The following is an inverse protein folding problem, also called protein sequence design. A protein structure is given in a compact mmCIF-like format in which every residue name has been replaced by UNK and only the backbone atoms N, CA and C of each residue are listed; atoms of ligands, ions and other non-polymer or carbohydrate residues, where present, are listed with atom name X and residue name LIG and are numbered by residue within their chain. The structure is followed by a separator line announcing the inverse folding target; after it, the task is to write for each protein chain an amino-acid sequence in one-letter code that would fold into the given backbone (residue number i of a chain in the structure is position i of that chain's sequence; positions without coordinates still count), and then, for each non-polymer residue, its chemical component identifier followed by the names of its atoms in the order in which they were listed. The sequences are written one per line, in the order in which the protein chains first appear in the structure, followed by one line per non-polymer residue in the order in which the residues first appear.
data_IF_526007268309
#
_entry.id   IF_526007268309
#
_cell.length_a   1.000
_cell.length_b   1.000
_cell.length_c   1.000
_cell.angle_alpha   90.00
_cell.angle_beta   90.00
_cell.angle_gamma   90.00
#
_symmetry.space_group_name_H-M   'P 1'
#
loop_
_entity.id
_entity.type
_entity.pdbx_description
1 polymer ?
#
# COMPACT_ATOMS: atom_id res chain seq x y z
N UNK A 1 31.39 -6.26 -18.22
CA UNK A 1 31.17 -6.03 -19.41
C UNK A 1 30.75 -4.26 -19.12
N UNK A 2 32.22 -3.73 -19.24
CA UNK A 2 32.01 -2.05 -19.37
C UNK A 2 31.90 -1.35 -20.89
N UNK A 3 29.92 -1.05 -20.84
CA UNK A 3 29.68 -0.87 -21.97
C UNK A 3 30.01 0.67 -21.54
N UNK A 4 29.91 1.28 -22.56
CA UNK A 4 29.32 3.40 -22.08
C UNK A 4 28.47 3.71 -22.03
N UNK A 5 27.76 3.69 -20.82
CA UNK A 5 26.52 3.77 -20.59
C UNK A 5 26.21 5.18 -21.43
N UNK A 6 24.84 4.80 -21.57
CA UNK A 6 24.25 6.27 -22.66
C UNK A 6 23.68 7.33 -21.79
N UNK A 7 23.79 8.67 -22.47
CA UNK A 7 22.85 10.04 -21.69
C UNK A 7 21.57 9.43 -21.49
N UNK A 8 21.27 10.41 -19.95
CA UNK A 8 19.83 10.35 -19.81
C UNK A 8 18.94 10.79 -20.79
N UNK A 9 17.81 10.13 -21.52
CA UNK A 9 16.82 10.87 -21.89
C UNK A 9 16.09 11.49 -21.56
N UNK A 10 15.68 12.71 -21.84
CA UNK A 10 15.16 13.79 -21.25
C UNK A 10 14.16 14.06 -21.98
N UNK A 11 12.53 14.70 -21.68
CA UNK A 11 11.46 15.24 -22.16
C UNK A 11 11.77 17.13 -22.53
N UNK A 12 12.86 17.49 -21.80
CA UNK A 12 12.96 18.90 -21.86
C UNK A 12 12.36 19.68 -20.84
N UNK A 13 12.90 20.79 -20.38
CA UNK A 13 12.56 21.99 -19.64
C UNK A 13 11.13 22.25 -19.84
N UNK A 14 11.12 22.57 -20.71
CA UNK A 14 10.02 23.61 -21.77
C UNK A 14 8.46 22.74 -21.39
N UNK A 15 8.90 21.71 -21.54
CA UNK A 15 7.09 20.80 -21.34
C UNK A 15 6.87 20.34 -19.95
N UNK A 16 7.56 21.26 -18.71
CA UNK A 16 7.32 20.37 -17.58
C UNK A 16 5.89 20.85 -17.27
N UNK A 17 5.35 21.96 -17.83
CA UNK A 17 4.04 22.23 -16.88
C UNK A 17 2.59 20.82 -17.61
N UNK A 18 3.20 21.20 -18.86
CA UNK A 18 2.16 19.62 -19.86
C UNK A 18 2.54 18.56 -19.59
N UNK A 19 3.26 18.28 -18.83
CA UNK A 19 4.13 16.89 -18.20
C UNK A 19 2.83 16.66 -17.18
N UNK A 20 3.15 17.67 -16.36
CA UNK A 20 2.38 17.91 -14.79
C UNK A 20 0.78 17.94 -15.35
N UNK A 21 0.45 18.54 -16.02
CA UNK A 21 -0.62 18.33 -16.57
C UNK A 21 -1.22 17.05 -16.98
N UNK A 22 -0.67 16.13 -17.54
CA UNK A 22 -0.60 14.91 -18.31
C UNK A 22 -0.64 14.15 -17.38
N UNK A 23 0.72 13.82 -16.34
CA UNK A 23 0.75 13.44 -15.50
C UNK A 23 -0.55 13.04 -14.10
N UNK A 24 -1.49 14.03 -14.05
CA UNK A 24 -2.47 14.02 -13.46
C UNK A 24 -3.94 13.57 -14.12
N UNK A 25 -3.79 13.44 -14.94
CA UNK A 25 -4.97 14.08 -15.45
C UNK A 25 -5.18 12.65 -16.84
N UNK A 26 -4.26 11.95 -17.53
CA UNK A 26 -3.73 11.04 -18.14
C UNK A 26 -3.30 9.54 -17.69
N UNK A 27 -4.01 8.79 -17.64
CA UNK A 27 -3.88 7.23 -16.55
C UNK A 27 -2.76 6.29 -17.21
N UNK A 28 -2.85 6.91 -18.44
CA UNK A 28 -1.60 6.42 -19.78
C UNK A 28 -0.36 7.08 -20.05
N UNK A 29 -0.44 8.19 -19.46
CA UNK A 29 1.06 9.25 -19.24
C UNK A 29 2.23 8.34 -18.93
N UNK A 30 2.55 7.53 -18.31
CA UNK A 30 3.94 6.65 -18.18
C UNK A 30 4.44 5.70 -18.97
N UNK A 31 3.43 5.32 -19.68
CA UNK A 31 2.93 4.11 -20.62
C UNK A 31 3.39 4.77 -21.88
N UNK A 32 2.79 6.39 -22.48
CA UNK A 32 3.27 6.79 -23.59
C UNK A 32 4.73 7.39 -23.78
N UNK A 33 5.34 7.77 -22.40
CA UNK A 33 6.38 8.18 -22.30
C UNK A 33 7.87 7.55 -22.26
N UNK A 34 7.08 6.16 -21.47
CA UNK A 34 8.50 5.15 -21.78
C UNK A 34 8.33 4.33 -23.33
N UNK A 35 6.61 4.44 -23.96
CA UNK A 35 7.50 4.26 -25.11
C UNK A 35 8.05 4.93 -26.18
N UNK A 36 7.81 6.44 -26.25
CA UNK A 36 8.53 7.38 -26.92
C UNK A 36 10.26 7.31 -26.43
N UNK A 37 10.29 7.35 -25.01
CA UNK A 37 11.98 7.90 -24.22
C UNK A 37 12.94 6.35 -24.00
N UNK A 38 11.83 5.37 -23.74
CA UNK A 38 12.51 4.04 -23.15
C UNK A 38 12.46 3.83 -21.80
N UNK A 39 12.84 2.51 -21.19
CA UNK A 39 12.29 1.94 -20.40
C UNK A 39 13.27 2.66 -18.95
N UNK A 40 14.01 3.88 -19.26
CA UNK A 40 14.34 4.99 -18.01
C UNK A 40 14.89 6.42 -18.78
N UNK A 41 13.58 7.43 -18.36
CA UNK A 41 13.74 8.55 -18.69
C UNK A 41 13.64 9.82 -17.85
N UNK A 42 14.39 10.62 -18.19
CA UNK A 42 13.79 11.87 -17.29
C UNK A 42 13.03 12.80 -17.93
N UNK A 43 11.76 13.34 -16.81
CA UNK A 43 10.99 14.18 -17.02
C UNK A 43 10.39 15.24 -16.15
N UNK A 44 10.26 16.21 -15.78
CA UNK A 44 9.94 17.55 -15.06
C UNK A 44 8.34 17.82 -14.52
N UNK A 45 8.13 17.60 -13.36
CA UNK A 45 6.64 17.70 -12.69
C UNK A 45 6.73 18.55 -11.92
N UNK A 46 5.76 19.56 -12.10
CA UNK A 46 5.67 20.42 -10.79
C UNK A 46 7.12 20.92 -9.91
N UNK A 47 8.37 21.33 -11.31
CA UNK A 47 9.28 22.10 -10.91
C UNK A 47 10.36 20.67 -10.34
N UNK A 48 10.03 19.49 -9.88
CA UNK A 48 10.71 18.27 -9.49
C UNK A 48 11.26 17.47 -11.00
N UNK A 49 12.65 17.50 -10.77
CA UNK A 49 13.01 16.66 -12.24
C UNK A 49 13.17 15.44 -11.46
N UNK A 50 12.18 14.09 -12.39
CA UNK A 50 11.67 12.93 -12.02
C UNK A 50 12.53 11.88 -13.20
N UNK A 51 13.43 10.70 -12.83
CA UNK A 51 13.95 9.87 -13.68
C UNK A 51 12.52 8.50 -13.49
N UNK A 52 12.30 8.80 -14.16
CA UNK A 52 11.03 7.02 -14.47
C UNK A 52 11.53 6.00 -14.86
N UNK A 53 11.81 4.92 -14.15
CA UNK A 53 12.48 3.83 -14.53
C UNK A 53 11.18 2.57 -14.39
N UNK A 54 11.17 2.08 -15.31
CA UNK A 54 10.48 0.30 -15.28
C UNK A 54 11.09 -0.98 -15.72
N UNK A 55 10.70 -2.00 -15.63
CA UNK A 55 10.94 -2.89 -16.03
C UNK A 55 11.93 -4.07 -14.91
N UNK A 56 12.65 -5.31 -15.96
CA UNK A 56 13.52 -6.01 -14.30
C UNK A 56 14.64 -5.56 -14.04
N UNK A 57 15.15 -5.17 -15.90
CA UNK A 57 16.59 -5.00 -15.81
C UNK A 57 17.02 -3.43 -14.80
N UNK A 58 16.34 -2.98 -15.30
CA UNK A 58 16.33 -1.73 -14.77
C UNK A 58 16.52 -1.54 -12.82
N UNK A 59 15.32 -2.21 -12.37
CA UNK A 59 15.09 -2.61 -11.02
C UNK A 59 16.41 -3.14 -10.54
N UNK A 60 16.51 -4.29 -10.70
CA UNK A 60 17.70 -5.27 -10.47
C UNK A 60 19.07 -4.42 -10.68
N UNK A 61 19.49 -3.41 -11.40
CA UNK A 61 20.45 -2.75 -11.08
C UNK A 61 20.35 -1.23 -10.09
N UNK A 62 19.10 -0.72 -10.21
CA UNK A 62 18.84 0.14 -9.07
C UNK A 62 19.23 -0.87 -7.29
N UNK A 63 18.39 -1.74 -7.17
CA UNK A 63 18.51 -3.03 -5.93
C UNK A 63 20.06 -3.28 -5.83
N UNK A 64 21.02 -3.61 -7.09
CA UNK A 64 22.38 -3.91 -6.77
C UNK A 64 23.20 -2.77 -6.04
N UNK A 65 22.56 -1.34 -6.52
CA UNK A 65 23.35 0.13 -6.41
C UNK A 65 22.97 0.23 -5.42
N UNK A 66 21.93 -0.25 -4.16
CA UNK A 66 21.30 0.46 -3.33
C UNK A 66 22.40 1.33 -2.25
N UNK A 67 23.55 1.41 -1.87
CA UNK A 67 24.20 2.24 -1.30
C UNK A 67 24.68 3.61 -1.75
N UNK A 68 24.15 3.91 -3.36
CA UNK A 68 24.34 4.87 -3.92
C UNK A 68 23.00 5.86 -4.35
N UNK A 69 21.71 4.89 -3.60
CA UNK A 69 20.85 5.89 -3.54
C UNK A 69 20.60 5.85 -1.78
N UNK A 70 19.08 6.67 -1.54
CA UNK A 70 18.49 7.01 -0.71
C UNK A 70 16.97 6.86 -0.72
N UNK A 71 16.01 6.65 0.34
CA UNK A 71 14.79 7.21 0.52
C UNK A 71 14.43 8.40 0.11
N UNK A 72 13.40 8.77 -0.73
CA UNK A 72 12.73 10.25 -1.07
C UNK A 72 11.50 9.92 -1.11
N UNK A 73 10.55 11.16 -0.40
CA UNK A 73 9.22 11.60 -0.31
C UNK A 73 8.69 13.15 -1.22
N UNK A 74 7.51 13.00 -1.58
CA UNK A 74 7.19 14.06 -1.77
C UNK A 74 6.86 15.27 -0.58
N UNK A 75 7.54 16.56 -0.49
CA UNK A 75 7.20 17.43 0.49
C UNK A 75 6.16 17.36 0.78
N UNK A 76 4.85 17.29 0.63
CA UNK A 76 4.04 16.99 1.39
C UNK A 76 3.90 15.90 2.65
N UNK A 77 4.37 14.66 1.57
CA UNK A 77 4.42 14.01 2.40
C UNK A 77 5.49 13.89 3.73
N UNK A 78 6.94 14.14 3.05
CA UNK A 78 7.68 14.65 4.49
C UNK A 78 7.34 15.19 5.80
N UNK A 79 6.86 16.48 5.62
CA UNK A 79 6.23 17.29 6.23
C UNK A 79 4.95 16.53 7.19
N UNK A 80 3.90 15.81 6.50
CA UNK A 80 2.87 15.37 7.37
C UNK A 80 2.85 14.42 7.98
N UNK A 81 4.04 13.32 7.09
CA UNK A 81 4.58 12.05 8.31
C UNK A 81 5.74 12.53 9.35
N UNK A 82 6.27 13.20 9.37
CA UNK A 82 7.38 13.99 10.11
C UNK A 82 8.73 13.58 9.94
N UNK A 83 9.40 14.33 10.70
CA UNK A 83 11.40 14.17 10.63
C UNK A 83 11.76 12.83 10.98
N UNK A 84 10.84 12.10 12.33
CA UNK A 84 10.99 11.33 12.89
C UNK A 84 10.71 9.68 12.19
N UNK A 85 9.52 10.04 11.15
CA UNK A 85 8.81 9.26 10.49
C UNK A 85 9.95 7.44 9.77
N UNK A 86 9.91 6.61 10.35
CA UNK A 86 10.77 5.50 9.54
C UNK A 86 10.60 6.13 7.53
N UNK A 87 9.86 6.42 7.07
CA UNK A 87 9.79 7.08 6.18
C UNK A 87 10.25 7.81 5.43
N UNK A 88 10.74 8.66 6.63
CA UNK A 88 11.88 10.13 6.22
C UNK A 88 13.24 9.80 6.59
N UNK A 89 12.98 8.91 7.16
CA UNK A 89 14.78 8.34 7.47
C UNK A 89 15.23 7.86 6.73
N UNK A 90 17.27 7.32 6.63
CA UNK A 90 17.95 6.91 5.59
C UNK A 90 19.28 6.19 6.73
N UNK A 91 19.69 5.51 5.62
CA UNK A 91 20.82 5.30 6.59
C UNK A 91 21.03 4.12 8.05
N UNK A 92 21.46 4.68 8.26
CA UNK A 92 21.60 3.76 9.89
C UNK A 92 20.58 4.55 11.25
N UNK A 93 20.01 5.50 11.07
CA UNK A 93 19.15 5.85 11.31
C UNK A 93 17.11 5.07 10.98
N UNK A 94 17.12 4.81 9.64
CA UNK A 94 16.42 4.19 8.77
C UNK A 94 16.31 2.56 9.36
N UNK A 95 17.73 1.86 9.50
CA UNK A 95 17.47 0.70 9.84
C UNK A 95 17.34 0.38 11.39
N UNK A 96 17.69 1.13 12.64
CA UNK A 96 17.59 1.25 13.77
C UNK A 96 16.16 1.16 14.54
N UNK A 97 15.47 2.42 13.75
CA UNK A 97 13.40 1.85 13.74
C UNK A 97 12.99 1.19 13.09
N UNK A 98 13.77 0.65 11.73
CA UNK A 98 12.55 -0.92 11.31
C UNK A 98 12.92 -1.57 12.15
N UNK A 99 14.27 -1.67 12.73
CA UNK A 99 14.14 -2.98 13.71
C UNK A 99 13.04 -3.24 14.54
N UNK A 100 12.67 -2.05 15.69
CA UNK A 100 11.96 -2.18 16.37
C UNK A 100 10.43 -1.71 15.83
N UNK A 101 10.72 -1.00 14.67
CA UNK A 101 9.06 -1.26 14.64
C UNK A 101 8.27 -2.86 13.70
N UNK A 102 9.81 -3.09 13.14
CA UNK A 102 9.57 -4.30 12.74
C UNK A 102 8.95 -5.65 13.52
N UNK A 103 9.29 -5.27 15.24
CA UNK A 103 8.01 -6.55 15.82
C UNK A 103 7.19 -6.21 15.64
N UNK A 104 6.47 -5.61 15.75
CA UNK A 104 4.88 -5.41 15.37
C UNK A 104 4.30 -6.32 14.39
N UNK A 105 5.32 -6.85 13.43
CA UNK A 105 5.21 -7.67 11.78
C UNK A 105 4.97 -8.84 12.16
N UNK A 106 6.39 -9.23 13.15
CA UNK A 106 6.85 -10.53 13.40
C UNK A 106 5.59 -11.81 13.58
N UNK A 107 5.96 -12.99 13.58
CA UNK A 107 4.72 -14.03 13.54
C UNK A 107 4.16 -14.34 14.63
N UNK A 108 5.14 -14.19 16.10
CA UNK A 108 4.32 -13.73 17.63
C UNK A 108 3.42 -12.58 17.04
N UNK A 109 3.45 -11.89 16.80
CA UNK A 109 2.71 -10.52 17.20
C UNK A 109 1.73 -10.83 16.08
N UNK A 110 1.46 -11.49 14.94
CA UNK A 110 0.03 -12.16 13.97
C UNK A 110 -0.71 -12.97 14.67
N UNK A 111 0.14 -14.00 15.01
CA UNK A 111 -0.71 -14.40 15.76
C UNK A 111 -1.43 -14.14 17.18
N UNK A 112 -1.05 -12.98 17.58
CA UNK A 112 -1.97 -12.48 18.64
C UNK A 112 -2.84 -11.38 17.94
N UNK A 113 -2.63 -11.05 16.72
CA UNK A 113 -3.71 -10.25 16.02
C UNK A 113 -4.87 -10.95 15.46
N UNK A 114 -4.38 -12.27 15.20
CA UNK A 114 -5.41 -12.78 14.41
C UNK A 114 -6.57 -13.14 14.40
N UNK A 115 -7.17 -13.40 16.17
CA UNK A 115 -8.44 -13.51 16.61
C UNK A 115 -9.31 -12.23 16.23
N UNK A 116 -8.65 -11.33 16.72
CA UNK A 116 -9.10 -9.89 16.68
C UNK A 116 -9.91 -9.92 15.14
N UNK A 117 -8.78 -9.99 13.90
CA UNK A 117 -8.90 -9.64 13.13
C UNK A 117 -10.12 -10.46 11.87
N UNK A 118 -10.49 -11.72 12.79
CA UNK A 118 -11.26 -12.94 12.35
C UNK A 118 -12.83 -12.21 12.94
N UNK A 119 -12.53 -11.91 14.36
CA UNK A 119 -13.65 -11.30 14.93
C UNK A 119 -14.09 -9.88 14.35
N UNK A 120 -13.48 -8.86 13.72
CA UNK A 120 -13.93 -7.72 13.04
C UNK A 120 -14.31 -8.47 11.47
N UNK A 121 -13.88 -9.82 10.83
CA UNK A 121 -14.54 -10.05 9.27
C UNK A 121 -15.94 -10.42 10.06
N UNK A 122 -16.23 -11.36 11.04
CA UNK A 122 -17.24 -11.60 11.11
C UNK A 122 -18.08 -10.66 11.30
N UNK A 123 -17.98 -9.21 12.08
CA UNK A 123 -18.87 -7.87 12.87
C UNK A 123 -19.30 -7.34 11.13
N UNK A 124 -18.28 -7.38 10.04
CA UNK A 124 -18.50 -6.91 9.06
C UNK A 124 -19.45 -7.49 8.43
N UNK A 125 -18.99 -8.81 7.98
CA UNK A 125 -19.89 -9.53 7.36
C UNK A 125 -21.55 -10.08 7.91
N UNK A 126 -21.68 -9.53 9.01
CA UNK A 126 -22.98 -9.40 9.90
C UNK A 126 -24.04 -7.97 9.79
N UNK A 127 -22.88 -6.82 9.57
CA UNK A 127 -23.01 -5.35 9.21
C UNK A 127 -23.78 -5.47 7.30
N UNK A 128 -22.89 -6.71 6.71
CA UNK A 128 -23.42 -6.60 5.34
C UNK A 128 -24.68 -7.10 5.06
N UNK A 129 -25.13 -8.03 5.88
CA UNK A 129 -26.25 -8.72 5.92
C UNK A 129 -27.43 -8.82 6.09
N UNK A 130 -27.27 -7.24 7.70
CA UNK A 130 -28.47 -6.68 7.97
C UNK A 130 -28.72 -5.27 7.47
N UNK A 131 -28.01 -4.95 6.41
CA UNK A 131 -28.31 -3.63 5.20
C UNK A 131 -29.10 -4.30 4.47
N UNK A 132 -30.36 -3.09 4.49
CA UNK A 132 -31.44 -3.32 3.52
C UNK A 132 -30.94 -2.44 2.48
N UNK A 133 -30.09 -1.47 2.07
CA UNK A 133 -29.87 -0.95 1.34
C UNK A 133 -28.61 -1.59 0.69
N UNK A 134 -28.30 -1.13 -0.35
CA UNK A 134 -27.23 -1.12 -1.30
C UNK A 134 -25.81 0.00 -0.14
N UNK A 135 -24.69 -1.00 -0.52
CA UNK A 135 -23.33 -0.57 0.13
C UNK A 135 -22.26 -0.38 -0.38
N UNK A 136 -21.35 0.86 0.07
CA UNK A 136 -20.19 1.00 -1.02
C UNK A 136 -19.31 0.32 -0.18
N UNK A 137 -18.98 -0.78 -0.83
CA UNK A 137 -18.13 -1.47 -0.43
C UNK A 137 -16.72 -1.34 0.15
N UNK A 138 -16.26 -0.36 -1.11
CA UNK A 138 -14.94 0.42 -1.04
C UNK A 138 -14.75 1.12 0.48
N UNK A 139 -16.04 1.63 0.84
CA UNK A 139 -15.57 2.38 2.16
C UNK A 139 -15.58 1.53 3.62
N UNK A 140 -16.42 0.24 3.55
CA UNK A 140 -16.23 -0.53 4.51
C UNK A 140 -15.08 -1.30 4.41
N UNK A 141 -14.29 -1.19 3.00
CA UNK A 141 -12.78 -2.00 3.51
C UNK A 141 -11.87 -1.00 3.54
N UNK A 142 -11.95 0.35 3.81
CA UNK A 142 -11.60 1.35 4.33
C UNK A 142 -11.61 1.37 5.93
N UNK A 143 -12.23 1.22 6.60
CA UNK A 143 -13.18 1.41 7.92
C UNK A 143 -12.53 -0.01 8.24
N UNK A 144 -12.49 -0.83 7.94
CA UNK A 144 -12.22 -2.19 8.46
C UNK A 144 -9.88 -2.09 8.39
N UNK A 145 -9.85 -1.89 7.20
CA UNK A 145 -8.50 -1.75 7.20
C UNK A 145 -7.68 -0.69 8.23
N UNK A 146 -8.49 0.43 8.54
CA UNK A 146 -8.12 1.20 9.80
C UNK A 146 -8.52 0.71 10.92
N UNK A 147 -9.60 -0.13 11.57
CA UNK A 147 -9.71 -0.96 12.20
C UNK A 147 -9.15 -1.75 12.40
N UNK A 148 -8.18 -2.64 11.80
CA UNK A 148 -7.24 -3.77 11.74
C UNK A 148 -5.93 -3.38 12.61
N UNK A 149 -5.25 -2.27 11.66
CA UNK A 149 -3.96 -1.59 12.60
C UNK A 149 -4.18 -0.46 13.66
N UNK A 150 -5.49 -0.10 13.69
CA UNK A 150 -6.27 0.80 15.10
C UNK A 150 -5.99 -0.43 16.37
N UNK A 151 -6.81 -1.32 16.38
CA UNK A 151 -6.54 -2.51 17.00
C UNK A 151 -6.07 -3.18 18.17
N UNK A 152 -5.05 -3.88 16.42
CA UNK A 152 -4.17 -5.25 16.32
C UNK A 152 -2.61 -3.96 16.78
N UNK A 153 -2.24 -3.02 16.64
CA UNK A 153 -1.16 -2.28 16.77
C UNK A 153 -1.15 -1.37 17.75
N UNK A 154 -2.33 -0.07 17.94
CA UNK A 154 -2.63 0.44 18.86
C UNK A 154 -3.18 0.00 20.41
N UNK A 155 -4.24 -1.02 20.02
CA UNK A 155 -4.92 -1.59 21.07
C UNK A 155 -6.21 -0.91 21.45
N UNK A 156 -6.57 0.27 20.43
CA UNK A 156 -7.77 0.75 20.51
C UNK A 156 -9.19 0.25 20.52
N UNK A 157 -9.66 0.36 21.45
CA UNK A 157 -11.57 0.35 20.83
C UNK A 157 -12.21 0.34 20.20
N UNK A 158 -13.38 0.39 19.68
CA UNK A 158 -14.09 1.29 18.79
C UNK A 158 -14.49 2.52 19.12
N UNK A 159 -14.65 3.06 20.28
CA UNK A 159 -15.01 4.19 20.13
C UNK A 159 -14.16 5.41 19.63
N UNK A 160 -12.88 4.96 20.53
CA UNK A 160 -11.57 5.31 20.54
C UNK A 160 -10.72 5.35 18.80
N UNK A 161 -10.82 4.62 18.21
CA UNK A 161 -11.53 4.39 16.94
C UNK A 161 -11.94 5.33 15.78
N UNK A 162 -13.08 5.78 16.07
CA UNK A 162 -14.06 6.46 15.95
C UNK A 162 -13.87 7.80 16.22
N UNK A 163 -13.09 7.93 17.15
CA UNK A 163 -12.74 9.10 17.50
C UNK A 163 -11.67 9.83 16.78
N UNK A 164 -10.65 8.71 16.24
CA UNK A 164 -9.47 9.60 16.03
C UNK A 164 -9.61 9.51 14.00
N UNK A 165 -10.39 8.40 13.72
CA UNK A 165 -10.75 8.71 12.10
C UNK A 165 -11.00 9.41 11.95
N UNK A 166 -12.07 10.96 12.25
CA UNK A 166 -12.13 11.74 11.31
C UNK A 166 -10.74 13.15 11.07
N UNK A 167 -9.76 12.83 12.36
CA UNK A 167 -8.77 13.70 11.82
C UNK A 167 -7.55 12.90 11.02
N UNK A 168 -7.76 11.54 11.18
CA UNK A 168 -6.91 10.42 10.05
C UNK A 168 -7.32 10.89 8.70
N UNK A 169 -8.46 10.83 8.81
CA UNK A 169 -9.07 10.68 7.00
C UNK A 169 -8.94 12.79 6.63
N UNK A 170 -8.94 13.86 7.21
CA UNK A 170 -8.33 15.05 6.93
C UNK A 170 -7.09 14.98 6.36
N UNK A 171 -5.96 14.23 7.47
CA UNK A 171 -4.59 14.32 7.32
C UNK A 171 -4.68 13.63 6.06
N UNK A 172 -4.94 12.22 6.03
CA UNK A 172 -4.55 11.57 4.96
C UNK A 172 -4.70 12.17 3.41
N UNK A 173 -6.30 12.41 2.99
CA UNK A 173 -6.13 12.87 2.19
C UNK A 173 -5.62 14.14 1.61
N UNK A 174 -4.92 14.73 2.54
CA UNK A 174 -3.56 15.86 2.12
C UNK A 174 -2.63 15.62 1.70
N UNK A 175 -1.64 14.19 2.29
CA UNK A 175 -0.68 13.94 2.18
C UNK A 175 0.37 14.27 0.23
N UNK A 176 -0.68 13.61 -0.42
CA UNK A 176 -0.14 14.22 -1.47
C UNK A 176 -0.91 15.46 -2.20
N UNK A 177 -1.24 16.39 -1.39
CA UNK A 177 -1.86 17.71 -1.50
C UNK A 177 -0.34 18.59 -2.48
N UNK A 178 -0.62 19.92 -2.75
CA UNK A 178 0.68 21.02 -2.98
C UNK A 178 0.34 21.26 -1.29
N UNK A 179 2.06 21.33 -0.95
CA UNK A 179 1.80 22.06 0.92
C UNK A 179 2.05 23.35 0.69
N UNK A 180 0.78 24.03 0.46
CA UNK A 180 0.66 25.54 0.48
C UNK A 180 0.13 25.73 1.69
N UNK A 181 0.41 25.96 2.79
CA UNK A 181 -0.01 26.28 4.26
C UNK A 181 -1.04 27.30 4.16
N UNK A 182 -1.28 27.92 3.47
CA UNK A 182 -2.49 29.18 3.47
C UNK A 182 -3.82 28.54 4.27
N UNK A 183 -4.44 29.57 5.01
CA UNK A 183 -5.89 29.58 5.83
C UNK A 183 -6.92 28.84 4.97
N UNK A 184 -7.64 27.66 5.75
CA UNK A 184 -8.40 27.20 5.07
C UNK A 184 -7.71 25.89 3.54
N UNK A 185 -6.68 25.91 3.38
CA UNK A 185 -6.59 24.60 2.00
C UNK A 185 -6.43 23.70 2.63
N UNK A 186 -6.38 22.71 1.99
CA UNK A 186 -6.58 21.24 2.57
C UNK A 186 -5.02 20.78 3.52
N UNK A 187 -4.14 21.40 3.31
CA UNK A 187 -2.33 21.10 3.70
C UNK A 187 -2.80 21.61 5.25
N UNK A 188 -3.09 22.86 5.63
CA UNK A 188 -3.33 23.75 6.51
C UNK A 188 -3.84 22.93 7.47
N UNK A 189 -5.31 22.35 6.86
CA UNK A 189 -6.43 21.41 7.77
C UNK A 189 -5.72 20.37 8.11
N UNK A 190 -4.78 19.50 7.42
CA UNK A 190 -4.08 18.37 7.61
C UNK A 190 -3.13 18.61 8.33
N UNK A 191 -2.47 20.04 8.39
CA UNK A 191 -1.39 20.03 9.61
C UNK A 191 -1.72 19.95 11.22
N UNK A 192 -3.04 20.86 10.70
CA UNK A 192 -4.05 20.95 11.97
C UNK A 192 -4.71 19.50 13.11
N UNK A 193 -4.82 19.01 12.01
CA UNK A 193 -5.20 17.55 12.29
C UNK A 193 -4.28 16.34 12.52
N UNK A 194 -3.10 16.71 11.52
CA UNK A 194 -1.83 16.11 12.30
C UNK A 194 -1.37 16.31 13.79
N UNK A 195 -1.50 17.69 14.57
CA UNK A 195 -1.11 18.06 15.53
C UNK A 195 -2.07 17.29 16.53
N UNK A 196 -3.59 17.32 16.49
CA UNK A 196 -4.92 16.52 17.45
C UNK A 196 -3.91 15.07 17.13
N UNK A 197 -4.07 14.44 16.29
CA UNK A 197 -3.27 13.06 16.05
C UNK A 197 -2.22 12.68 16.96
N UNK A 198 -1.19 13.41 16.78
CA UNK A 198 0.21 13.36 17.38
C UNK A 198 -0.20 13.12 19.29
N UNK A 199 -1.62 14.19 19.56
CA UNK A 199 -1.35 14.34 20.94
C UNK A 199 -2.19 13.06 20.92
N UNK A 200 -3.33 12.63 20.44
CA UNK A 200 -4.02 11.43 20.89
C UNK A 200 -2.83 10.03 20.97
N UNK A 201 -2.21 9.76 19.92
CA UNK A 201 -1.51 9.32 19.81
C UNK A 201 -0.36 8.86 21.12
N UNK A 202 -0.04 10.12 21.45
CA UNK A 202 0.89 9.89 22.94
C UNK A 202 0.30 9.57 24.00
N UNK A 203 -0.80 10.39 24.00
CA UNK A 203 -2.02 9.72 25.03
C UNK A 203 -2.32 8.21 25.14
N UNK A 204 -2.19 7.20 24.00
CA UNK A 204 -2.34 6.14 23.75
C UNK A 204 -0.88 5.17 23.94
N UNK A 205 -0.32 5.95 23.78
CA UNK A 205 1.10 5.03 23.56
C UNK A 205 1.48 5.46 25.59
N UNK A 206 1.12 6.31 26.30
CA UNK A 206 1.62 6.42 27.92
C UNK A 206 0.42 5.71 28.36
N UNK A 207 -0.85 5.61 27.81
CA UNK A 207 -1.95 4.63 28.47
C UNK A 207 -1.68 3.16 28.20
N UNK A 208 -1.01 2.53 27.59
CA UNK A 208 -0.65 0.86 26.80
C UNK A 208 -0.15 0.55 28.28
N UNK A 209 -1.28 -0.42 28.55
CA UNK A 209 -1.14 -1.46 29.77
C UNK A 209 -0.52 -2.72 29.67
N UNK A 210 0.33 -2.87 28.36
CA UNK A 210 0.82 -3.83 27.48
C UNK A 210 -0.20 -5.37 27.36
N UNK A 211 -1.33 -4.72 27.43
CA UNK A 211 -2.34 -5.86 27.47
C UNK A 211 -2.92 -6.32 26.10
N UNK A 212 -3.45 -4.88 25.54
CA UNK A 212 -3.94 -4.54 24.08
C UNK A 212 -2.85 -4.08 23.12
N UNK A 213 -3.49 -4.51 21.97
CA UNK A 213 -2.69 -4.30 20.62
C UNK A 213 -1.13 -4.90 20.94
N UNK A 214 -0.06 -4.11 20.33
CA UNK A 214 1.32 -4.61 20.29
C UNK A 214 2.03 -3.59 20.57
N UNK A 215 2.06 -2.48 21.14
CA UNK A 215 2.64 -1.09 21.75
C UNK A 215 3.86 -1.71 23.13
N UNK A 216 3.41 -2.65 23.63
CA UNK A 216 4.24 -3.66 24.13
C UNK A 216 5.46 -3.94 23.66
N UNK A 217 5.57 -4.14 22.35
CA UNK A 217 6.57 -4.79 21.82
C UNK A 217 7.50 -3.88 20.83
N UNK A 218 7.12 -2.76 21.21
CA UNK A 218 7.99 -1.32 21.05
C UNK A 218 9.41 -0.63 22.14
N UNK A 219 8.74 -1.62 23.54
CA UNK A 219 9.29 -1.00 24.93
C UNK A 219 10.98 -1.66 24.52
N UNK A 220 11.73 -0.96 24.99
CA UNK A 220 13.42 -1.40 24.86
C UNK A 220 13.73 -1.14 23.58
N UNK A 221 12.86 -0.62 22.65
CA UNK A 221 13.57 -0.07 20.75
C UNK A 221 14.98 1.06 21.24
N UNK A 222 15.67 0.85 20.48
CA UNK A 222 16.92 1.78 20.36
C UNK A 222 17.47 2.37 19.17
N UNK A 223 17.53 3.41 19.16
CA UNK A 223 18.11 4.34 17.75
C UNK A 223 19.49 3.16 17.63
N UNK A 224 20.11 4.93 16.44
CA UNK A 224 21.33 4.70 15.50
C UNK A 224 22.68 4.97 17.19
N UNK A 225 22.31 5.56 17.74
CA UNK A 225 23.25 5.67 18.79
C UNK A 225 22.95 4.88 20.10
N UNK A 226 22.55 3.92 20.30
CA UNK A 226 21.99 2.30 20.93
C UNK A 226 21.43 3.41 22.42
N UNK A 227 20.89 4.73 22.09
CA UNK A 227 19.53 4.79 22.98
C UNK A 227 18.29 4.88 22.77
N UNK A 228 17.42 4.89 23.74
CA UNK A 228 15.86 4.53 23.72
C UNK A 228 15.38 5.44 23.10
N UNK A 229 14.32 5.20 21.91
CA UNK A 229 13.48 5.76 21.41
C UNK A 229 12.54 6.70 22.21
N UNK A 230 12.55 7.93 21.70
CA UNK A 230 11.76 9.18 22.28
C UNK A 230 10.08 8.88 22.23
N UNK A 231 9.35 9.11 23.16
CA UNK A 231 7.93 8.83 22.32
C UNK A 231 7.40 10.12 21.67
N UNK A 232 8.50 10.63 21.28
CA UNK A 232 7.61 11.42 19.87
C UNK A 232 8.53 10.78 18.79
N UNK A 233 9.79 10.17 18.88
CA UNK A 233 9.97 8.95 17.43
C UNK A 233 8.94 7.80 17.26
N UNK A 234 8.17 7.45 18.67
CA UNK A 234 7.36 6.32 18.28
C UNK A 234 6.21 6.54 18.18
N UNK A 235 5.77 7.66 18.76
CA UNK A 235 4.53 8.76 17.90
C UNK A 235 4.40 8.59 16.16
N UNK A 236 5.24 9.18 16.12
CA UNK A 236 5.85 9.31 14.27
C UNK A 236 5.52 8.20 13.51
N UNK A 237 5.94 7.05 14.51
CA UNK A 237 5.95 6.05 13.47
C UNK A 237 4.37 5.15 13.85
N UNK A 238 3.63 5.14 14.80
CA UNK A 238 2.33 5.26 15.22
C UNK A 238 1.47 5.56 13.51
N UNK A 239 1.99 6.81 13.78
CA UNK A 239 0.96 7.88 12.67
C UNK A 239 1.82 7.17 11.12
N UNK A 240 2.59 6.78 10.74
CA UNK A 240 3.25 6.21 9.42
C UNK A 240 2.38 4.60 9.40
N UNK A 241 2.41 4.41 10.21
CA UNK A 241 1.77 2.83 10.37
C UNK A 241 0.19 2.66 10.19
N UNK A 242 -0.59 3.94 10.89
CA UNK A 242 -2.26 4.05 10.70
C UNK A 242 -2.30 4.33 9.27
N UNK A 243 -1.27 5.22 8.02
CA UNK A 243 -1.50 5.18 7.35
C UNK A 243 -1.06 4.02 6.10
N UNK A 244 0.09 3.78 6.04
CA UNK A 244 0.88 2.33 5.68
C UNK A 244 -0.30 1.31 5.42
N UNK A 245 -0.66 0.86 6.28
CA UNK A 245 -1.90 -0.18 6.77
C UNK A 245 -3.52 -0.12 6.15
N UNK A 246 -3.87 1.29 6.23
CA UNK A 246 -5.27 2.16 6.01
C UNK A 246 -5.49 1.48 4.44
N UNK A 247 -4.42 2.89 3.57
CA UNK A 247 -5.29 2.92 2.35
C UNK A 247 -4.77 2.03 1.42
N UNK A 248 -3.62 1.27 1.32
CA UNK A 248 -3.00 0.17 0.66
C UNK A 248 -3.84 -0.70 0.59
N UNK A 249 -4.25 -1.70 2.24
CA UNK A 249 -4.89 -3.22 1.96
C UNK A 249 -6.26 -2.82 1.55
N UNK A 250 -6.88 -1.21 1.89
CA UNK A 250 -8.38 -1.07 1.47
C UNK A 250 -8.13 -0.92 0.22
N UNK A 251 -7.40 -0.68 -0.37
CA UNK A 251 -7.17 -0.62 -1.89
C UNK A 251 -7.30 -2.26 -2.96
N UNK A 252 -6.33 -2.93 -1.69
CA UNK A 252 -6.71 -4.35 -2.22
C UNK A 252 -7.16 -4.77 -2.21
N UNK A 253 -8.13 -5.02 -1.37
CA UNK A 253 -9.05 -5.86 -1.02
C UNK A 253 -10.85 -4.84 -1.93
N UNK A 254 -10.74 -3.89 -2.02
CA UNK A 254 -11.38 -3.12 -2.82
C UNK A 254 -11.44 -3.63 -4.43
N UNK A 255 -10.34 -3.69 -4.92
CA UNK A 255 -9.84 -3.71 -6.30
C UNK A 255 -10.06 -5.45 -6.49
N UNK A 256 -9.75 -6.42 -5.49
CA UNK A 256 -9.71 -8.02 -5.73
C UNK A 256 -11.55 -8.22 -5.63
N UNK A 257 -12.39 -7.47 -4.49
CA UNK A 257 -13.44 -7.88 -4.71
C UNK A 257 -14.32 -7.08 -6.14
N UNK A 258 -13.93 -5.97 -6.55
CA UNK A 258 -14.33 -5.88 -7.73
C UNK A 258 -14.01 -6.46 -9.04
N UNK A 259 -12.42 -7.11 -9.04
CA UNK A 259 -12.42 -8.18 -9.88
C UNK A 259 -13.31 -9.62 -9.43
N UNK A 260 -13.29 -9.85 -8.55
CA UNK A 260 -14.64 -10.80 -8.77
C UNK A 260 -15.92 -10.72 -8.96
N UNK A 261 -16.35 -9.63 -8.78
CA UNK A 261 -17.73 -8.96 -9.42
C UNK A 261 -18.11 -8.62 -10.57
N UNK A 262 -17.10 -8.05 -11.26
CA UNK A 262 -17.02 -7.67 -12.92
C UNK A 262 -16.88 -9.32 -13.71
N UNK A 263 -16.01 -10.14 -13.35
CA UNK A 263 -15.84 -11.59 -14.33
C UNK A 263 -16.42 -12.29 -13.34
N UNK A 264 -17.32 -12.69 -14.29
CA UNK A 264 -17.74 -14.01 -14.06
C UNK A 264 -18.09 -15.44 -13.99
N UNK A 265 -16.67 -15.81 -14.31
CA UNK A 265 -16.03 -16.61 -14.21
C UNK A 265 -15.22 -17.02 -13.12
N UNK A 266 -14.96 -15.75 -12.36
CA UNK A 266 -13.97 -15.92 -11.23
C UNK A 266 -14.28 -16.35 -9.96
N UNK A 267 -15.47 -15.98 -9.71
CA UNK A 267 -16.17 -16.48 -8.82
C UNK A 267 -16.51 -18.15 -8.75
N UNK A 268 -16.85 -18.48 -9.86
CA UNK A 268 -16.98 -20.29 -9.84
C UNK A 268 -15.66 -20.91 -9.54
N UNK A 269 -14.68 -20.32 -10.06
CA UNK A 269 -13.35 -20.54 -10.34
C UNK A 269 -12.76 -20.79 -8.72
N UNK A 270 -13.31 -19.99 -8.29
CA UNK A 270 -12.81 -19.58 -6.56
C UNK A 270 -13.48 -20.19 -5.72
N UNK A 271 -14.68 -20.55 -6.15
CA UNK A 271 -15.72 -21.35 -5.28
C UNK A 271 -15.13 -22.66 -4.83
N UNK A 272 -14.75 -23.53 -5.85
CA UNK A 272 -14.24 -24.81 -5.72
C UNK A 272 -13.38 -24.79 -5.04
N UNK A 273 -12.10 -23.77 -4.82
CA UNK A 273 -11.16 -23.95 -3.37
C UNK A 273 -11.97 -23.52 -1.85
N UNK A 274 -12.61 -22.27 -2.06
CA UNK A 274 -13.61 -21.95 -0.90
C UNK A 274 -14.37 -23.19 -0.40
N UNK A 275 -15.12 -24.14 -0.86
CA UNK A 275 -15.74 -24.97 -0.23
C UNK A 275 -14.92 -26.13 0.15
N UNK A 276 -13.12 -26.07 0.28
CA UNK A 276 -12.50 -26.85 0.66
C UNK A 276 -12.53 -26.47 2.19
N UNK A 277 -12.10 -25.02 2.52
CA UNK A 277 -12.02 -23.87 3.35
C UNK A 277 -13.36 -23.72 4.40
N UNK A 278 -13.28 -24.04 6.24
CA UNK A 278 -13.88 -23.68 6.41
C UNK A 278 -13.69 -22.21 7.59
N UNK A 279 -14.92 -21.47 7.61
CA UNK A 279 -15.31 -20.29 8.48
C UNK A 279 -15.64 -20.44 10.01
N UNK A 280 -15.11 -20.26 10.64
CA UNK A 280 -14.43 -19.57 10.65
C UNK A 280 -12.83 -20.16 11.05
N UNK A 281 -11.80 -19.60 10.82
CA UNK A 281 -10.18 -20.78 10.56
C UNK A 281 -9.82 -21.66 11.93
N UNK A 282 -10.17 -23.04 11.64
CA UNK A 282 -9.51 -24.25 12.62
C UNK A 282 -8.29 -23.88 12.76
N UNK A 283 -7.96 -23.47 14.09
CA UNK A 283 -6.52 -23.78 14.57
C UNK A 283 -6.09 -22.02 14.39
N UNK A 284 -4.65 -22.27 14.33
CA UNK A 284 -3.92 -20.93 13.74
C UNK A 284 -4.62 -20.13 12.42
N UNK A 285 -5.22 -19.29 12.59
CA UNK A 285 -5.74 -18.50 11.91
C UNK A 285 -4.21 -18.00 10.91
N UNK A 286 -3.45 -17.71 10.97
CA UNK A 286 -2.29 -16.83 10.46
C UNK A 286 -1.11 -18.26 8.99
N UNK A 287 -1.63 -19.33 9.50
CA UNK A 287 -1.49 -20.52 8.15
C UNK A 287 -2.58 -20.97 8.14
N UNK A 288 -3.90 -20.81 8.68
CA UNK A 288 -5.35 -21.35 7.92
C UNK A 288 -5.80 -21.05 6.19
N UNK A 289 -5.37 -19.75 5.76
CA UNK A 289 -5.59 -20.07 4.16
C UNK A 289 -3.87 -19.29 3.45
N UNK A 290 -2.70 -20.31 4.13
CA UNK A 290 -1.66 -20.20 3.29
C UNK A 290 -1.79 -20.36 1.79
N UNK A 291 -0.69 -19.90 0.85
CA UNK A 291 -0.58 -20.04 -0.36
C UNK A 291 -0.86 -21.85 -0.74
N UNK A 292 -0.03 -22.40 0.46
CA UNK A 292 -0.44 -23.54 0.03
C UNK A 292 -1.70 -24.67 0.44
N UNK A 293 -2.45 -24.12 0.95
CA UNK A 293 -4.18 -24.55 1.23
C UNK A 293 -4.95 -23.60 0.31
N UNK A 294 -4.60 -22.57 -0.06
CA UNK A 294 -5.55 -21.33 -0.91
C UNK A 294 -4.74 -21.23 -2.23
N UNK A 295 -4.27 -21.88 -3.03
CA UNK A 295 -3.36 -21.53 -3.84
C UNK A 295 -4.38 -20.48 -5.17
N UNK A 296 -5.41 -20.48 -5.23
CA UNK A 296 -6.26 -19.59 -6.53
C UNK A 296 -6.80 -18.31 -5.44
N UNK A 297 -6.33 -18.38 -4.78
CA UNK A 297 -7.02 -17.10 -3.71
C UNK A 297 -5.40 -16.08 -3.24
N UNK A 298 -4.33 -16.50 -3.84
CA UNK A 298 -3.49 -16.34 -3.75
C UNK A 298 -2.88 -15.47 -5.18
N UNK A 299 -3.20 -16.59 -6.25
CA UNK A 299 -3.16 -16.14 -7.38
C UNK A 299 -4.06 -14.92 -8.00
N UNK A 300 -5.53 -15.12 -7.75
CA UNK A 300 -6.05 -13.54 -7.36
C UNK A 300 -5.55 -12.57 -6.81
N UNK A 301 -5.12 -12.36 -5.59
CA UNK A 301 -4.27 -11.45 -5.14
C UNK A 301 -3.20 -10.78 -6.03
N UNK A 302 -2.02 -12.30 -6.10
CA UNK A 302 -1.32 -11.69 -6.99
C UNK A 302 -1.71 -10.48 -8.43
N UNK A 303 -2.82 -10.97 -9.31
CA UNK A 303 -2.92 -10.54 -10.36
C UNK A 303 -3.59 -9.39 -9.85
N UNK A 304 -4.51 -8.99 -9.20
CA UNK A 304 -4.85 -7.87 -8.57
C UNK A 304 -3.91 -7.06 -8.13
N UNK A 305 -2.72 -7.47 -7.33
CA UNK A 305 -1.55 -6.21 -7.29
C UNK A 305 -0.86 -6.74 -8.57
N UNK A 306 -0.73 -7.30 -9.39
CA UNK A 306 0.11 -7.05 -10.42
C UNK A 306 -0.89 -5.99 -11.65
N UNK A 307 -1.92 -6.34 -11.46
CA UNK A 307 -3.05 -5.13 -12.06
C UNK A 307 -3.41 -3.98 -12.02
N UNK A 308 -3.80 -3.45 -10.19
CA UNK A 308 -3.58 -2.68 -9.85
C UNK A 308 -3.17 -2.67 -8.77
N UNK A 309 -1.61 -2.48 -8.81
CA UNK A 309 -0.97 -2.06 -7.70
C UNK A 309 -1.44 -1.01 -6.60
N UNK A 310 -1.47 -1.29 -4.96
CA UNK A 310 -2.03 0.04 -4.54
C UNK A 310 -1.20 1.15 -4.32
N UNK A 311 0.03 0.48 -4.39
CA UNK A 311 1.40 2.05 -4.73
C UNK A 311 1.83 1.20 -6.53
N UNK A 312 1.35 2.35 -7.05
CA UNK A 312 1.89 2.46 -8.40
C UNK A 312 3.34 2.53 -8.62
N UNK A 313 4.13 2.54 -7.33
CA UNK A 313 5.57 3.27 -7.71
C UNK A 313 6.23 3.20 -6.36
N UNK A 314 7.60 3.35 -6.14
CA UNK A 314 8.19 4.12 -5.23
C UNK A 314 9.44 4.93 -5.68
N UNK A 315 9.74 5.99 -4.90
CA UNK A 315 10.96 7.13 -5.18
C UNK A 315 12.34 6.41 -4.25
N UNK A 316 13.40 6.90 -4.95
CA UNK A 316 14.67 7.16 -4.51
C UNK A 316 15.22 7.98 -5.42
N UNK A 317 16.48 8.16 -4.30
CA UNK A 317 17.30 9.49 -4.45
C UNK A 317 18.77 8.99 -4.57
N UNK A 318 19.21 9.36 -5.94
CA UNK A 318 20.79 8.85 -6.26
C UNK A 318 21.55 9.85 -5.14
N UNK A 319 22.58 9.63 -4.24
CA UNK A 319 23.53 10.47 -3.84
C UNK A 319 25.13 10.18 -4.79
N UNK A 320 24.95 9.43 -5.63
CA UNK A 320 26.37 9.05 -6.54
C UNK A 320 25.49 8.96 -7.77
N UNK A 321 26.70 9.15 -8.64
CA UNK A 321 26.29 8.46 -10.01
C UNK A 321 26.25 7.07 -10.34
N UNK A 322 24.67 6.30 -11.13
CA UNK A 322 24.27 4.97 -11.11
C UNK A 322 24.36 4.75 -12.46
N UNK A 323 24.67 3.04 -12.78
CA UNK A 323 23.91 2.95 -14.33
C UNK A 323 22.70 2.22 -14.01
N UNK A 324 21.68 2.55 -14.56
CA UNK A 324 20.09 1.82 -14.91
C UNK A 324 20.03 1.68 -16.16
N UNK A 325 20.05 -0.48 -16.50
CA UNK A 325 20.28 -0.41 -18.00
C UNK A 325 21.28 -0.34 -18.58
N UNK A 326 21.16 0.57 -19.14
CA UNK A 326 22.39 1.06 -20.40
C UNK A 326 22.37 2.48 -20.19
N UNK A 327 21.38 3.26 -18.93
CA UNK A 327 21.55 4.67 -18.91
C UNK A 327 22.59 5.27 -17.54
N UNK A 328 23.21 6.21 -17.94
CA UNK A 328 23.72 6.99 -16.69
C UNK A 328 22.67 7.85 -15.79
N UNK A 329 22.38 7.96 -14.42
CA UNK A 329 21.68 8.82 -13.79
C UNK A 329 22.48 9.79 -12.93
N UNK A 330 23.03 10.54 -13.16
CA UNK A 330 23.67 11.79 -12.24
C UNK A 330 23.06 11.57 -10.86
N UNK A 331 24.03 11.77 -9.82
CA UNK A 331 23.61 12.20 -8.54
C UNK A 331 22.81 13.02 -8.27
N UNK A 332 21.64 13.45 -7.24
CA UNK A 332 20.88 14.21 -6.80
C UNK A 332 19.54 14.49 -7.50
N UNK A 333 19.80 12.80 -8.53
CA UNK A 333 18.18 12.85 -9.42
C UNK A 333 17.09 11.96 -8.52
N UNK A 334 15.69 12.22 -8.51
CA UNK A 334 15.10 11.30 -7.67
C UNK A 334 14.63 10.48 -8.78
N UNK A 335 14.77 9.54 -8.78
CA UNK A 335 13.80 8.23 -9.46
C UNK A 335 12.66 7.59 -8.86
N UNK A 336 11.86 8.00 -9.83
CA UNK A 336 10.59 6.88 -9.79
C UNK A 336 10.47 5.68 -10.26
N UNK A 337 10.45 4.79 -9.71
CA UNK A 337 10.01 2.82 -10.25
C UNK A 337 8.71 2.94 -10.69
N UNK A 338 8.46 2.94 -11.87
CA UNK A 338 6.91 2.42 -12.24
C UNK A 338 6.28 1.17 -12.64
N UNK A 339 5.88 0.47 -11.04
CA UNK A 339 5.84 -0.77 -10.88
C UNK A 339 4.45 -0.86 -11.82
N UNK A 340 3.23 -0.34 -11.93
CA UNK A 340 2.07 -0.37 -12.73
C UNK A 340 2.56 -0.79 -14.08
N UNK A 341 3.40 0.30 -14.49
CA UNK A 341 4.19 -0.07 -15.83
C UNK A 341 5.26 -1.29 -16.18
N UNK A 342 5.87 -2.05 -15.25
CA UNK A 342 7.05 -2.95 -14.76
C UNK A 342 6.00 -3.92 -15.34
N UNK A 343 4.94 -4.21 -14.02
CA UNK A 343 4.27 -5.13 -14.06
C UNK A 343 3.63 -5.58 -15.62
N UNK A 344 3.30 -4.95 -16.64
CA UNK A 344 2.42 -5.12 -17.64
C UNK A 344 3.94 -5.31 -18.81
N UNK A 345 4.74 -5.37 -18.49
CA UNK A 345 6.11 -5.58 -19.53
C UNK A 345 6.46 -6.74 -19.62
N UNK A 346 6.73 -7.43 -20.97
CA UNK A 346 7.48 -8.46 -21.03
C UNK A 346 6.17 -9.21 -22.28
N UNK A 347 6.49 -10.32 -22.29
CA UNK A 347 5.88 -11.39 -23.72
C UNK A 347 4.69 -12.22 -23.13
N UNK A 348 3.52 -12.24 -23.94
CA UNK A 348 2.14 -12.92 -23.18
C UNK A 348 1.39 -11.47 -23.18
N UNK A 349 -0.12 -12.19 -23.16
CA UNK A 349 -1.16 -11.27 -22.64
C UNK A 349 -0.76 -10.66 -21.10
N UNK A 350 -0.61 -9.41 -21.18
CA UNK A 350 -0.24 -8.91 -19.80
C UNK A 350 -1.62 -7.82 -19.70
N UNK A 351 -1.61 -7.65 -20.28
CA UNK A 351 -3.21 -6.09 -20.36
C UNK A 351 -4.09 -7.00 -19.61
N UNK A 352 -4.59 -8.33 -20.12
CA UNK A 352 -5.65 -9.52 -19.07
C UNK A 352 -5.40 -9.58 -17.93
N UNK A 353 -6.45 -9.71 -17.32
CA UNK A 353 -6.70 -10.11 -16.02
C UNK A 353 -6.85 -11.41 -15.61
N UNK A 354 -5.97 -12.17 -15.90
CA UNK A 354 -6.09 -13.92 -15.91
C UNK A 354 -5.13 -14.07 -14.13
N UNK A 355 -5.69 -14.46 -13.21
CA UNK A 355 -4.87 -15.09 -11.98
C UNK A 355 -4.37 -16.79 -12.30
N UNK A 356 -4.87 -17.24 -13.00
CA UNK A 356 -4.60 -18.73 -13.31
C UNK A 356 -2.87 -18.77 -14.20
N UNK A 357 -2.44 -17.59 -14.93
CA UNK A 357 -1.08 -17.20 -15.21
C UNK A 357 -0.08 -17.39 -13.90
N UNK A 358 -0.79 -17.19 -12.81
CA UNK A 358 0.17 -17.41 -11.27
C UNK A 358 0.22 -19.21 -11.10
N UNK A 359 -0.71 -19.93 -11.56
CA UNK A 359 -0.47 -21.32 -11.16
C UNK A 359 0.17 -22.20 -12.68
N UNK A 360 -0.44 -21.33 -13.17
CA UNK A 360 0.41 -22.59 -14.59
C UNK A 360 1.39 -22.08 -15.11
N UNK A 361 2.73 -21.23 -14.33
CA UNK A 361 3.66 -20.82 -14.39
C UNK A 361 4.07 -20.04 -15.11
N UNK A 362 3.47 -19.63 -16.38
CA UNK A 362 2.91 -18.55 -17.52
C UNK A 362 3.37 -16.96 -17.01
N UNK A 363 3.48 -17.09 -15.54
CA UNK A 363 3.74 -15.46 -15.00
C UNK A 363 5.31 -15.97 -14.75
N UNK A 364 5.86 -15.26 -15.54
CA UNK A 364 7.41 -14.95 -15.61
C UNK A 364 7.96 -13.33 -15.11
N UNK A 365 7.21 -12.57 -14.70
CA UNK A 365 8.04 -11.52 -14.61
C UNK A 365 8.41 -10.98 -12.89
N UNK A 366 9.10 -10.27 -12.54
CA UNK A 366 9.66 -10.12 -11.43
C UNK A 366 8.34 -9.21 -11.04
N UNK A 367 7.34 -9.66 -9.74
CA UNK A 367 6.80 -8.67 -9.11
C UNK A 367 6.69 -8.44 -8.25
N UNK A 368 6.92 -6.73 -7.93
CA UNK A 368 7.36 -6.21 -6.31
C UNK A 368 5.89 -5.62 -6.04
N UNK A 369 4.94 -6.16 -5.21
CA UNK A 369 3.95 -5.32 -5.02
C UNK A 369 4.07 -5.21 -3.48
N UNK A 370 5.09 -5.18 -2.72
CA UNK A 370 5.63 -4.61 -1.33
C UNK A 370 6.99 -4.22 -1.68
N UNK A 371 7.34 -3.73 -2.94
CA UNK A 371 8.74 -3.39 -2.94
C UNK A 371 9.99 -4.16 -2.98
N UNK A 372 11.03 -3.56 -2.73
CA UNK A 372 12.65 -4.29 -2.41
C UNK A 372 13.18 -3.66 -1.65
N UNK A 373 14.57 -4.46 -1.42
CA UNK A 373 15.62 -4.19 -1.19
C UNK A 373 15.85 -3.58 0.61
N UNK A 374 16.51 -3.00 0.91
CA UNK A 374 16.45 -2.33 2.49
C UNK A 374 14.75 -2.08 2.93
N UNK A 375 13.89 -1.04 2.14
CA UNK A 375 12.40 -0.47 1.92
C UNK A 375 11.54 -1.23 1.93
N UNK A 376 11.61 -2.95 1.76
CA UNK A 376 10.67 -3.56 1.34
C UNK A 376 9.60 -3.57 2.74
N UNK A 377 8.45 -3.57 2.08
CA UNK A 377 6.87 -3.47 3.19
C UNK A 377 7.20 -4.74 4.82
N UNK A 378 7.21 -3.62 5.49
CA UNK A 378 7.30 -4.01 6.51
C UNK A 378 6.04 -5.06 7.14
N UNK A 379 4.70 -4.41 6.51
CA UNK A 379 3.28 -4.85 7.21
C UNK A 379 3.35 -6.14 5.65
N UNK A 380 4.03 -6.65 5.40
CA UNK A 380 3.48 -7.50 4.14
C UNK A 380 2.81 -8.91 4.70
N UNK A 381 3.28 -9.13 5.83
CA UNK A 381 3.09 -10.53 5.90
C UNK A 381 1.61 -10.36 6.79
N UNK A 382 1.16 -9.06 7.67
CA UNK A 382 -0.38 -8.56 7.95
C UNK A 382 -1.14 -8.45 6.93
N UNK A 383 -0.73 -7.26 6.12
CA UNK A 383 -1.81 -7.30 4.92
C UNK A 383 -1.94 -8.36 3.65
N UNK A 384 -1.34 -9.85 3.46
CA UNK A 384 -1.66 -10.60 3.17
C UNK A 384 -2.32 -11.81 3.89
N UNK A 385 -2.27 -11.58 5.65
CA UNK A 385 -3.42 -12.14 6.17
C UNK A 385 -4.28 -11.64 6.52
N UNK A 386 -4.79 -10.05 6.31
CA UNK A 386 -5.96 -9.42 5.90
C UNK A 386 -6.51 -9.74 4.97
N UNK A 387 -5.79 -10.10 3.75
CA UNK A 387 -6.39 -10.65 2.53
C UNK A 387 -7.18 -11.72 2.65
N UNK A 388 -6.73 -12.47 3.41
CA UNK A 388 -6.74 -13.67 3.23
C UNK A 388 -8.08 -13.84 4.02
N UNK A 389 -7.83 -13.83 5.41
CA UNK A 389 -8.94 -13.60 6.20
C UNK A 389 -10.31 -12.85 5.92
N UNK A 390 -10.56 -11.70 5.16
CA UNK A 390 -11.11 -11.16 4.76
C UNK A 390 -12.04 -11.61 3.62
N UNK A 391 -11.49 -12.00 2.31
CA UNK A 391 -12.07 -12.78 1.11
C UNK A 391 -12.90 -13.76 1.61
N UNK A 392 -11.77 -15.06 2.58
CA UNK A 392 -12.44 -15.93 2.54
C UNK A 392 -13.77 -16.14 3.31
N UNK A 393 -13.51 -14.92 4.74
CA UNK A 393 -14.64 -14.73 5.97
C UNK A 393 -16.04 -14.10 4.92
N UNK A 394 -15.67 -12.95 4.22
CA UNK A 394 -16.39 -12.83 3.42
C UNK A 394 -17.20 -13.41 2.71
N UNK A 395 -16.41 -14.36 1.64
CA UNK A 395 -17.14 -15.16 0.37
C UNK A 395 -17.75 -16.25 1.32
N UNK A 396 -17.48 -16.62 2.09
CA UNK A 396 -17.76 -17.57 3.10
C UNK A 396 -19.29 -17.49 3.79
N UNK A 397 -19.98 -16.61 3.93
CA UNK A 397 -20.60 -15.92 4.56
C UNK A 397 -22.02 -15.27 3.72
N UNK A 398 -21.04 -14.24 3.11
CA UNK A 398 -22.27 -13.24 2.01
C UNK A 398 -21.70 -13.35 0.43
N UNK A 399 -23.02 -13.29 0.07
CA UNK A 399 -22.78 -13.56 -1.63
C UNK A 399 -23.74 -12.19 -1.84
N UNK A 400 -22.80 -11.43 -2.91
CA UNK A 400 -22.58 -9.93 -3.29
C UNK A 400 -22.99 -9.86 -4.91
N UNK A 401 -24.18 -8.97 -4.81
CA UNK A 401 -24.66 -8.69 -6.16
C UNK A 401 -24.46 -6.89 -6.49
N UNK A 402 -23.75 -6.55 -7.82
CA UNK A 402 -23.34 -5.25 -8.18
C UNK A 402 -24.54 -4.52 -8.29
N UNK A 403 -24.84 -3.17 -7.81
CA UNK A 403 -25.51 -2.55 -8.00
C UNK A 403 -25.72 -1.71 -9.67
N UNK A 404 -26.73 -1.96 -10.78
CA UNK A 404 -26.64 -1.75 -11.94
C UNK A 404 -26.09 0.33 -11.94
N UNK A 405 -25.68 0.57 -13.04
CA UNK A 405 -25.66 1.72 -13.31
C UNK A 405 -24.40 2.71 -12.79
N UNK A 406 -23.44 2.28 -11.64
CA UNK A 406 -22.46 2.67 -11.39
C UNK A 406 -21.08 3.13 -12.16
N UNK A 407 -20.54 3.50 -12.01
CA UNK A 407 -18.86 3.29 -12.29
C UNK A 407 -17.98 3.14 -11.80
N UNK A 408 -17.30 1.59 -12.34
CA UNK A 408 -16.50 1.07 -11.39
C UNK A 408 -15.21 1.00 -12.26
N UNK A 409 -14.16 2.03 -13.16
CA UNK A 409 -13.74 2.74 -13.18
C UNK A 409 -12.79 2.48 -12.19
N UNK A 410 -11.34 2.99 -11.96
CA UNK A 410 -10.78 2.79 -11.05
C UNK A 410 -10.31 4.72 -10.63
N UNK A 411 -10.24 5.21 -9.57
CA UNK A 411 -9.84 6.70 -9.41
C UNK A 411 -8.01 6.12 -9.08
N UNK A 412 -7.44 6.27 -9.39
CA UNK A 412 -5.98 5.89 -8.90
C UNK A 412 -4.68 6.11 -7.81
N UNK A 413 -5.56 7.50 -7.56
CA UNK A 413 -4.79 8.36 -6.63
C UNK A 413 -6.18 8.88 -5.80
N UNK A 414 -5.13 8.08 -4.08
CA UNK A 414 -3.82 8.34 -3.84
C UNK A 414 -3.96 6.65 -4.00
N UNK A 415 -4.37 6.16 -4.12
CA UNK A 415 -4.57 4.30 -3.90
C UNK A 415 -5.44 3.61 -5.28
N UNK A 416 -5.20 2.60 -5.87
CA UNK A 416 -6.71 2.66 -7.02
C UNK A 416 -7.76 2.06 -6.25
N UNK A 417 -9.07 2.72 -6.21
CA UNK A 417 -10.41 2.22 -5.93
C UNK A 417 -11.23 2.61 -6.73
N UNK A 418 -12.66 2.11 -6.93
CA UNK A 418 -14.08 1.72 -7.37
C UNK A 418 -14.02 3.70 -7.49
N UNK A 419 -14.64 4.30 -8.48
CA UNK A 419 -15.21 5.75 -8.21
C UNK A 419 -16.19 6.00 -7.83
N UNK A 420 -17.68 5.14 -7.83
CA UNK A 420 -18.68 4.96 -7.33
C UNK A 420 -18.68 4.39 -6.16
N UNK A 421 -17.84 3.96 -5.61
CA UNK A 421 -17.56 3.23 -4.30
C UNK A 421 -17.56 1.56 -3.90
N UNK A 422 -18.50 0.99 -5.04
CA UNK A 422 -18.31 -0.46 -5.90
C UNK A 422 -19.64 -1.01 -4.30
N UNK A 423 -20.92 -0.14 -5.05
CA UNK A 423 -22.00 -0.61 -4.57
C UNK A 423 -22.38 -1.77 -4.91
N UNK A 424 -23.17 -2.56 -3.41
CA UNK A 424 -23.32 -4.03 -3.78
C UNK A 424 -24.74 -4.05 -2.89
N UNK A 425 -25.17 -5.36 -3.31
CA UNK A 425 -26.33 -5.66 -2.67
C UNK A 425 -25.60 -6.76 -2.04
N UNK A 426 -26.58 -7.47 -0.42
CA UNK A 426 -25.71 -8.55 0.06
C UNK A 426 -26.73 -9.81 0.66
N UNK A 427 -26.56 -10.52 0.78
CA UNK A 427 -27.21 -11.66 0.50
C UNK A 427 -26.73 -12.68 1.72
N UNK A 428 -27.37 -13.74 2.20
CA UNK A 428 -26.23 -15.22 2.88
C UNK A 428 -26.07 -15.87 1.71
N UNK A 429 -24.53 -16.47 1.84
CA UNK A 429 -24.34 -17.91 0.96
C UNK A 429 -25.39 -19.06 1.39
#
# INVERSE_FOLDING_TARGET
MTGTLRPLPTTGAVTGILEALGFFRDPDFASRRFHEYGDVFETTLIGQRLVFIRGEQAIRDLFDQSDAVQGWWPKSVQTLLGSRSLANRNGAAHKARRRVVGQLFASAALRRYSPSIVAMVDGLADELLQSETAVPLAERMRRFAFAVIATTVLGLDEDDRDALFTDFEIWTKALFSVPLAAPGSPFARALAARSRLLKRLQTVLQEADGGRGGLDLLNGGLDEAGLPLTDEDLVEQLLLLLFAGYETTASSLSCLMRALLLDQELMPWLDEELDQLTWPPQGDPTSAFDPSRAPRLQALSSEVMRMTPPVGGFFRQTIEPIGLADVEIPAGRVIQVALAASNRQGAGDLETFRPQRHLDGSSQQMLLPFGGGERVCLGKALAELELRLMTVGLLKRVRFSLVPGQDLDLQLIPSPSPKDGLLVSSAPR
#
